data_IF_855719943144
#
_entry.id   IF_855719943144
#
_cell.length_a   1.000
_cell.length_b   1.000
_cell.length_c   1.000
_cell.angle_alpha   90.00
_cell.angle_beta   90.00
_cell.angle_gamma   90.00
#
_symmetry.space_group_name_H-M   'P 1'
#
loop_
_entity.id
_entity.type
_entity.pdbx_description
1 polymer ?
#
# COMPACT_ATOMS: atom_id res chain seq x y z
N UNK A 1 -14.23 38.36 -26.66
CA UNK A 1 -14.86 38.19 -25.61
C UNK A 1 -15.48 36.65 -25.31
N UNK A 2 -15.66 36.41 -26.18
CA UNK A 2 -15.79 34.62 -26.11
C UNK A 2 -14.37 34.05 -26.01
N UNK A 3 -13.97 34.15 -26.63
CA UNK A 3 -12.17 33.50 -26.79
C UNK A 3 -11.43 33.28 -25.48
N UNK A 4 -11.57 34.44 -24.69
CA UNK A 4 -10.90 34.45 -23.87
C UNK A 4 -11.60 33.90 -22.23
N UNK A 5 -12.92 33.62 -22.43
CA UNK A 5 -13.66 32.43 -21.26
C UNK A 5 -13.53 31.38 -22.16
N UNK A 6 -12.78 31.01 -23.34
CA UNK A 6 -13.21 29.65 -23.74
C UNK A 6 -11.52 29.62 -22.92
N UNK A 7 -10.98 30.23 -23.36
CA UNK A 7 -9.04 29.96 -22.98
C UNK A 7 -9.25 29.64 -21.50
N UNK A 8 -9.94 30.32 -20.19
CA UNK A 8 -9.85 30.31 -19.03
C UNK A 8 -10.62 29.19 -18.57
N UNK A 9 -11.51 28.54 -19.57
CA UNK A 9 -12.10 27.19 -18.72
C UNK A 9 -11.41 26.02 -19.33
N UNK A 10 -10.64 26.24 -20.36
CA UNK A 10 -9.32 25.25 -20.62
C UNK A 10 -8.40 25.16 -19.61
N UNK A 11 -8.04 26.10 -19.23
CA UNK A 11 -6.64 26.54 -18.40
C UNK A 11 -7.29 25.82 -16.68
N UNK A 12 -8.55 25.97 -16.24
CA UNK A 12 -9.43 25.65 -15.41
C UNK A 12 -9.24 23.87 -15.45
N UNK A 13 -9.84 23.82 -16.47
CA UNK A 13 -9.90 21.99 -16.95
C UNK A 13 -8.40 21.21 -16.52
N UNK A 14 -7.46 21.88 -17.18
CA UNK A 14 -6.21 21.26 -16.91
C UNK A 14 -5.68 21.26 -15.83
N UNK A 15 -5.83 22.19 -15.17
CA UNK A 15 -5.61 22.10 -13.88
C UNK A 15 -6.13 21.13 -12.42
N UNK A 16 -7.25 20.81 -13.02
CA UNK A 16 -8.29 20.08 -12.19
C UNK A 16 -7.80 18.78 -12.83
N UNK A 17 -7.52 18.48 -13.84
CA UNK A 17 -7.05 17.26 -14.40
C UNK A 17 -5.41 16.57 -14.00
N UNK A 18 -4.74 17.51 -13.47
CA UNK A 18 -3.67 17.47 -12.95
C UNK A 18 -3.11 16.98 -11.30
N UNK A 19 -4.30 18.18 -10.62
CA UNK A 19 -4.96 17.68 -9.52
C UNK A 19 -5.14 16.06 -9.25
N UNK A 20 -5.99 15.21 -10.23
CA UNK A 20 -6.83 14.10 -10.50
C UNK A 20 -5.62 13.47 -10.82
N UNK A 21 -4.64 13.67 -11.52
CA UNK A 21 -3.66 12.65 -11.73
C UNK A 21 -2.64 12.44 -10.53
N UNK A 22 -2.71 13.33 -9.65
CA UNK A 22 -1.80 13.04 -8.40
C UNK A 22 -1.65 11.59 -8.20
N UNK A 23 -0.71 11.05 -7.96
CA UNK A 23 -0.56 9.40 -7.26
C UNK A 23 -1.71 8.81 -8.23
N UNK A 24 -1.67 8.55 -9.64
CA UNK A 24 -2.88 8.00 -10.10
C UNK A 24 -2.45 6.30 -10.72
N UNK A 25 -1.13 6.29 -10.76
CA UNK A 25 -0.40 4.82 -10.53
C UNK A 25 -0.61 4.25 -9.46
N UNK A 26 -1.17 4.93 -8.12
CA UNK A 26 -1.12 3.90 -6.80
C UNK A 26 -2.48 3.53 -7.25
N UNK A 27 -3.05 2.32 -7.16
CA UNK A 27 -4.39 1.77 -7.00
C UNK A 27 -4.68 2.13 -5.49
N UNK A 28 -5.88 1.90 -5.23
CA UNK A 28 -6.60 2.23 -4.18
C UNK A 28 -6.39 0.56 -3.03
N UNK A 29 -6.30 -0.19 -3.63
CA UNK A 29 -6.17 -1.66 -2.80
C UNK A 29 -5.25 -2.25 -3.05
N UNK A 30 -4.43 -3.10 -2.15
CA UNK A 30 -3.16 -3.88 -3.12
C UNK A 30 -3.51 -5.08 -2.54
N UNK A 31 -2.78 -6.60 -3.01
CA UNK A 31 -3.00 -8.09 -2.10
C UNK A 31 -1.46 -8.53 -2.23
N UNK A 32 -1.07 -9.35 -1.38
CA UNK A 32 -0.01 -9.88 -1.27
C UNK A 32 -0.56 -11.44 -0.60
N UNK A 33 0.47 -12.25 -0.74
CA UNK A 33 0.56 -13.81 -0.36
C UNK A 33 1.53 -13.59 0.57
N UNK A 34 2.17 -14.30 1.63
CA UNK A 34 3.43 -14.51 1.82
C UNK A 34 3.20 -16.34 3.14
N UNK A 35 3.87 -16.81 3.01
CA UNK A 35 4.29 -17.98 3.85
C UNK A 35 4.97 -17.84 5.21
N UNK A 36 4.20 -17.68 6.32
CA UNK A 36 4.91 -17.74 7.73
C UNK A 36 4.66 -19.08 8.42
N UNK A 37 4.85 -19.38 9.42
CA UNK A 37 5.75 -20.27 10.50
C UNK A 37 5.11 -19.77 11.32
N UNK A 38 3.88 -20.43 12.59
CA UNK A 38 2.96 -20.38 13.78
C UNK A 38 3.43 -21.36 14.49
N UNK A 39 3.67 -21.15 15.57
CA UNK A 39 3.96 -22.35 16.82
C UNK A 39 2.82 -22.55 17.06
N UNK A 40 2.01 -23.76 17.22
CA UNK A 40 1.55 -24.73 17.90
C UNK A 40 1.54 -24.88 19.28
N UNK A 41 0.56 -24.11 20.52
CA UNK A 41 0.55 -24.06 21.64
C UNK A 41 0.44 -25.10 22.14
N UNK A 42 -0.42 -26.18 21.86
CA UNK A 42 -0.25 -27.07 22.10
C UNK A 42 1.03 -28.58 22.08
N UNK A 43 1.47 -28.31 21.13
CA UNK A 43 2.48 -29.43 20.50
C UNK A 43 3.88 -29.35 20.74
N UNK A 44 3.82 -27.40 20.33
CA UNK A 44 5.28 -26.95 20.15
C UNK A 44 5.74 -26.63 18.70
N UNK A 45 4.85 -27.55 17.75
CA UNK A 45 5.43 -27.54 16.35
C UNK A 45 5.24 -26.42 15.68
N UNK A 46 5.94 -26.14 14.96
CA UNK A 46 5.93 -24.95 13.73
C UNK A 46 4.88 -25.58 12.41
N UNK A 47 4.13 -24.54 12.42
CA UNK A 47 3.30 -24.94 11.40
C UNK A 47 3.67 -23.91 10.32
N UNK A 48 3.27 -24.19 8.82
CA UNK A 48 3.72 -22.76 7.85
C UNK A 48 2.21 -23.46 7.11
N UNK A 49 2.09 -21.94 7.42
CA UNK A 49 0.75 -21.01 7.10
C UNK A 49 0.78 -20.20 6.03
N UNK A 50 -0.37 -19.25 5.31
CA UNK A 50 -0.39 -19.06 4.29
C UNK A 50 -0.79 -17.77 4.54
N UNK A 51 -0.53 -16.62 4.79
CA UNK A 51 -0.90 -14.74 5.34
C UNK A 51 -1.57 -14.21 4.61
N UNK A 52 -1.98 -13.63 4.27
CA UNK A 52 -2.56 -12.49 3.36
C UNK A 52 -2.32 -11.11 3.94
N UNK A 53 -1.91 -10.29 3.34
CA UNK A 53 -1.88 -9.11 3.68
C UNK A 53 -2.64 -7.82 2.42
N UNK A 54 -3.47 -7.20 3.23
CA UNK A 54 -4.14 -5.96 1.87
C UNK A 54 -4.21 -4.61 2.47
N UNK A 55 -3.82 -3.73 1.33
CA UNK A 55 -3.11 -2.53 1.71
C UNK A 55 -4.50 -1.77 1.20
N UNK A 56 -5.30 -0.93 2.21
CA UNK A 56 -6.19 0.47 1.05
C UNK A 56 -5.86 1.48 1.47
N UNK A 57 -5.59 2.10 0.52
CA UNK A 57 -5.22 3.57 0.93
C UNK A 57 -6.68 4.85 1.00
N UNK A 58 -6.47 5.13 1.13
CA UNK A 58 -7.64 6.54 1.53
C UNK A 58 -7.41 7.05 0.46
N UNK A 59 -8.91 8.03 -0.17
CA UNK A 59 -9.10 8.68 -1.65
C UNK A 59 -7.96 10.24 -1.47
N UNK A 60 -7.20 10.44 -0.39
CA UNK A 60 -6.12 11.41 -0.58
C UNK A 60 -5.03 11.25 -0.66
N UNK A 61 -4.99 9.86 -0.40
CA UNK A 61 -3.66 8.46 -0.31
C UNK A 61 -2.29 9.36 0.95
N UNK A 62 -3.18 9.98 2.00
CA UNK A 62 -2.36 10.38 2.89
C UNK A 62 -2.33 9.27 4.18
N UNK A 63 -2.73 8.09 4.06
CA UNK A 63 -2.77 7.16 5.05
C UNK A 63 -3.30 5.95 4.25
N UNK A 64 -2.95 4.77 4.52
CA UNK A 64 -3.11 2.93 4.22
C UNK A 64 -2.94 2.39 5.55
N UNK A 65 -4.31 1.37 5.25
CA UNK A 65 -4.98 0.15 6.32
C UNK A 65 -4.10 -0.59 5.66
N UNK A 66 -3.36 -1.58 6.77
CA UNK A 66 -3.03 -2.41 6.30
C UNK A 66 -3.45 -3.80 7.15
N UNK A 67 -4.34 -4.39 6.28
CA UNK A 67 -4.89 -5.70 6.89
C UNK A 67 -3.76 -6.64 6.46
N UNK A 68 -3.89 -7.91 7.78
CA UNK A 68 -3.16 -9.06 8.00
C UNK A 68 -3.97 -10.25 8.38
N UNK A 69 -4.48 -11.34 7.86
CA UNK A 69 -4.74 -12.56 8.23
C UNK A 69 -3.95 -13.55 7.85
N UNK A 70 -4.15 -14.97 9.09
CA UNK A 70 -3.71 -16.44 8.45
C UNK A 70 -5.12 -16.98 7.63
N UNK A 71 -5.02 -17.69 6.32
CA UNK A 71 -6.17 -18.22 5.96
C UNK A 71 -6.64 -19.35 6.88
N UNK A 72 -5.62 -19.88 7.35
CA UNK A 72 -6.22 -21.10 8.06
C UNK A 72 -7.11 -20.82 9.62
N UNK A 73 -6.61 -19.43 10.25
CA UNK A 73 -6.92 -19.35 11.61
C UNK A 73 -8.03 -18.26 11.46
N UNK A 74 -8.34 -18.23 10.36
CA UNK A 74 -9.36 -16.76 10.35
C UNK A 74 -8.88 -15.45 11.25
N UNK A 75 -8.07 -15.21 11.84
CA UNK A 75 -7.35 -14.12 12.54
C UNK A 75 -7.28 -12.76 11.88
N UNK A 76 -7.89 -11.53 11.78
CA UNK A 76 -7.40 -10.97 10.73
C UNK A 76 -7.03 -9.14 12.17
N UNK A 77 -5.85 -8.81 11.75
CA UNK A 77 -5.50 -7.85 12.32
C UNK A 77 -5.46 -6.47 11.19
N UNK A 78 -5.68 -4.85 11.51
CA UNK A 78 -5.60 -3.87 10.79
C UNK A 78 -5.44 -3.06 11.56
N UNK A 79 -4.62 -1.95 10.68
CA UNK A 79 -3.80 -1.21 11.36
C UNK A 79 -3.41 0.11 10.62
N UNK A 80 -4.25 0.93 10.94
CA UNK A 80 -3.94 2.08 10.03
C UNK A 80 -2.48 3.02 10.03
N UNK A 81 -1.83 3.62 9.10
CA UNK A 81 -0.54 4.00 8.88
C UNK A 81 -0.73 5.40 8.23
N UNK A 82 0.68 6.39 8.26
CA UNK A 82 0.01 7.50 7.70
C UNK A 82 1.48 7.21 6.27
N UNK A 83 1.12 7.52 4.92
CA UNK A 83 1.46 6.92 3.82
C UNK A 83 2.42 8.17 3.11
N UNK A 84 3.19 8.07 2.71
CA UNK A 84 4.22 8.93 2.06
C UNK A 84 4.67 8.12 0.46
N UNK A 85 4.41 8.94 -0.36
CA UNK A 85 3.89 8.51 -1.68
C UNK A 85 4.21 9.23 -2.62
N UNK A 86 5.47 8.63 -3.77
CA UNK A 86 6.29 9.33 -4.20
C UNK A 86 6.07 9.11 -5.60
N UNK A 87 5.40 10.05 -6.29
CA UNK A 87 5.40 9.82 -8.13
C UNK A 87 6.43 9.66 -8.85
N UNK A 88 7.71 10.11 -8.51
CA UNK A 88 8.99 10.32 -9.20
C UNK A 88 9.01 8.88 -9.11
N UNK A 89 9.59 8.11 -8.44
CA UNK A 89 10.05 7.13 -8.37
C UNK A 89 9.37 5.89 -7.97
N UNK A 90 7.45 5.71 -8.11
CA UNK A 90 6.43 5.09 -8.29
C UNK A 90 6.80 4.40 -6.89
N UNK A 91 6.95 5.00 -5.61
CA UNK A 91 7.02 4.26 -4.34
C UNK A 91 6.37 5.07 -3.73
N UNK A 92 6.03 3.64 -1.98
CA UNK A 92 5.48 4.92 -1.18
C UNK A 92 6.23 3.53 0.09
N UNK A 93 5.84 4.61 1.38
CA UNK A 93 5.93 4.26 2.27
C UNK A 93 4.85 4.62 3.52
N UNK A 94 5.22 3.78 4.60
CA UNK A 94 4.46 3.80 5.77
C UNK A 94 4.93 4.04 7.04
N UNK A 95 4.63 4.97 8.14
CA UNK A 95 4.51 5.22 8.98
C UNK A 95 3.84 4.69 10.22
N UNK A 96 4.22 4.70 11.46
CA UNK A 96 3.02 4.70 12.02
C UNK A 96 2.71 6.13 12.87
N UNK A 97 3.44 6.81 12.79
CA UNK A 97 2.89 8.09 13.67
C UNK A 97 3.56 9.22 12.62
N UNK A 98 2.55 9.93 12.58
CA UNK A 98 3.19 10.99 11.66
C UNK A 98 4.48 12.55 12.05
N UNK A 99 5.31 12.63 11.43
CA UNK A 99 6.65 12.92 11.54
C UNK A 99 7.44 11.80 12.04
N UNK A 100 7.53 10.67 12.34
CA UNK A 100 8.04 9.49 12.66
C UNK A 100 9.35 9.14 11.26
N UNK A 101 10.28 9.05 11.88
CA UNK A 101 11.36 8.39 11.04
C UNK A 101 11.36 7.25 10.71
N UNK A 102 11.11 6.44 11.61
CA UNK A 102 10.74 5.00 11.11
C UNK A 102 10.10 4.72 10.66
N UNK A 103 10.26 3.73 9.21
CA UNK A 103 9.21 3.41 8.12
C UNK A 103 8.98 2.05 8.24
N UNK A 104 7.88 1.79 8.61
CA UNK A 104 7.32 0.38 8.92
C UNK A 104 7.53 -0.56 7.66
N UNK A 105 6.66 -0.08 6.56
CA UNK A 105 6.37 -0.55 5.68
C UNK A 105 7.27 -0.17 4.45
N UNK A 106 8.09 -0.39 3.05
CA UNK A 106 8.51 0.24 1.92
C UNK A 106 7.76 -0.73 1.01
N UNK A 107 7.39 -0.27 -0.09
CA UNK A 107 7.23 -0.46 -1.56
C UNK A 107 7.81 0.11 -2.61
N UNK A 108 8.74 -0.98 -3.49
CA UNK A 108 9.27 -0.06 -4.69
C UNK A 108 9.06 -0.82 -5.93
N UNK A 109 9.24 -0.75 -7.27
CA UNK A 109 9.21 -1.31 -8.03
C UNK A 109 10.68 -1.65 -8.62
N UNK A 110 11.04 -3.38 -8.71
CA UNK A 110 11.86 -3.97 -8.74
C UNK A 110 11.72 -4.86 -10.24
N UNK A 111 12.30 -4.73 -11.35
CA UNK A 111 11.82 -5.52 -12.16
C UNK A 111 10.43 -5.88 -12.79
N UNK A 112 9.89 -4.53 -13.13
CA UNK A 112 8.71 -4.48 -13.34
C UNK A 112 7.36 -5.00 -12.34
N UNK A 113 7.92 -5.44 -11.12
CA UNK A 113 7.33 -5.50 -10.07
C UNK A 113 6.71 -5.06 -8.76
N UNK A 114 5.76 -4.80 -7.92
CA UNK A 114 6.25 -3.73 -7.08
C UNK A 114 6.34 -4.94 -5.60
N UNK A 115 7.13 -4.52 -4.79
CA UNK A 115 7.70 -5.31 -4.20
C UNK A 115 7.63 -4.45 -2.83
N UNK A 116 7.12 -5.28 -1.78
CA UNK A 116 6.60 -4.72 -0.26
C UNK A 116 7.53 -5.44 0.39
N UNK A 117 8.39 -4.57 1.48
CA UNK A 117 9.26 -5.12 2.27
C UNK A 117 8.99 -4.15 3.89
N UNK A 118 9.02 -5.45 5.00
CA UNK A 118 9.39 -4.95 5.96
C UNK A 118 9.75 -6.02 6.88
N UNK A 119 9.84 -5.36 8.50
CA UNK A 119 10.35 -6.42 9.38
C UNK A 119 9.29 -7.16 10.34
N UNK A 120 9.54 -8.51 10.14
CA UNK A 120 9.06 -9.27 11.47
C UNK A 120 10.12 -9.75 12.37
N UNK A 121 10.35 -8.89 14.01
CA UNK A 121 11.07 -9.58 14.54
C UNK A 121 12.67 -9.02 13.75
N UNK A 122 13.67 -9.86 13.87
CA UNK A 122 14.63 -9.61 13.47
C UNK A 122 14.64 -10.49 11.36
N UNK A 123 13.41 -10.61 11.26
CA UNK A 123 13.63 -10.98 9.94
C UNK A 123 13.16 -10.17 8.66
N UNK A 124 14.32 -9.82 7.95
CA UNK A 124 13.44 -9.19 6.84
C UNK A 124 12.11 -9.77 5.81
N UNK A 125 10.98 -9.51 5.89
CA UNK A 125 10.14 -9.53 5.43
C UNK A 125 10.23 -9.15 3.54
N UNK A 126 9.63 -9.92 2.65
CA UNK A 126 9.71 -9.11 1.33
C UNK A 126 8.68 -10.21 0.12
N UNK A 127 7.72 -9.49 -0.73
CA UNK A 127 6.80 -9.89 -1.22
C UNK A 127 6.32 -9.49 -2.56
N UNK A 128 6.35 -9.34 -3.27
CA UNK A 128 5.28 -8.78 -4.25
C UNK A 128 3.86 -8.63 -4.05
N UNK A 129 3.42 -7.69 -3.97
CA UNK A 129 2.42 -7.30 -4.06
C UNK A 129 1.25 -6.76 -5.31
N UNK A 130 0.00 -7.04 -5.83
CA UNK A 130 -0.50 -6.77 -7.24
C UNK A 130 -1.19 -5.50 -6.54
N UNK A 131 -2.14 -5.23 -7.62
CA UNK A 131 -3.41 -4.15 -7.39
C UNK A 131 -4.57 -5.15 -7.43
N UNK A 132 -5.55 -4.46 -6.71
CA UNK A 132 -7.15 -5.34 -7.12
C UNK A 132 -7.99 -4.61 -7.94
N UNK A 133 -8.17 -4.85 -8.84
CA UNK A 133 -8.59 -4.28 -10.01
C UNK A 133 -10.33 -4.25 -10.12
N UNK A 134 -10.78 -3.43 -9.49
CA UNK A 134 -12.54 -3.46 -9.73
C UNK A 134 -12.75 -2.72 -10.82
N UNK A 135 -13.46 -4.03 -11.15
CA UNK A 135 -14.18 -3.47 -12.71
C UNK A 135 -15.40 -3.05 -12.42
#
# INVERSE_FOLDING_TARGET
MKRILTLLAVIICLCSCEKEQKHHWLSREWVGEYETQVQNNDTGEHITVTAGIVLTFSDDKTKCTVKTGYSDLMSMNSKTYYADVHDDTKAFSLREYYGDVELVYISEMVSGKRILKWREGKEEKSITIEPIMLE
#
